data_IF_207553433948
#
_entry.id   IF_207553433948
#
_cell.length_a   1.000
_cell.length_b   1.000
_cell.length_c   1.000
_cell.angle_alpha   90.00
_cell.angle_beta   90.00
_cell.angle_gamma   90.00
#
_symmetry.space_group_name_H-M   'P 1'
#
loop_
_entity.id
_entity.type
_entity.pdbx_description
1 polymer ?
#
# COMPACT_ATOMS: atom_id res chain seq x y z
N UNK A 1 4.15 29.35 -1.42
CA UNK A 1 3.07 28.60 -1.88
C UNK A 1 2.12 28.15 -0.70
N UNK A 2 0.71 28.38 -1.71
CA UNK A 2 -0.62 27.98 -0.52
C UNK A 2 -0.68 26.18 -1.19
N UNK A 3 -1.02 25.90 0.32
CA UNK A 3 -1.00 24.36 0.63
C UNK A 3 -2.41 24.45 0.06
N UNK A 4 -2.82 23.46 -1.32
CA UNK A 4 -4.35 23.02 -1.19
C UNK A 4 -4.34 22.04 -0.69
N UNK A 5 -5.20 22.44 0.25
CA UNK A 5 -5.94 21.13 0.93
C UNK A 5 -6.86 20.03 0.34
N UNK A 6 -6.47 19.30 -0.58
CA UNK A 6 -7.16 18.04 -1.30
C UNK A 6 -7.85 17.22 -0.36
N UNK A 7 -8.62 17.68 0.85
CA UNK A 7 -9.24 17.19 2.06
C UNK A 7 -10.99 16.26 1.32
N UNK A 8 -11.30 16.52 0.12
CA UNK A 8 -12.54 16.03 -0.44
C UNK A 8 -12.53 15.41 -0.87
N UNK A 9 -11.50 14.88 -1.29
CA UNK A 9 -11.16 13.24 -1.68
C UNK A 9 -10.51 11.98 -0.77
N UNK A 10 -10.34 11.95 0.76
CA UNK A 10 -9.75 11.21 2.03
C UNK A 10 -11.02 10.40 1.98
N UNK A 11 -10.17 8.79 1.56
CA UNK A 11 -10.70 7.85 2.21
C UNK A 11 -11.42 7.76 3.73
N UNK A 12 -12.78 7.42 3.79
CA UNK A 12 -12.96 7.38 5.09
C UNK A 12 -13.25 6.23 5.90
N UNK A 13 -13.35 5.82 7.29
CA UNK A 13 -13.02 5.20 7.95
C UNK A 13 -14.46 4.26 7.56
N UNK A 14 -15.55 4.54 7.17
CA UNK A 14 -16.74 3.75 6.89
C UNK A 14 -16.15 3.02 5.72
N UNK A 15 -15.56 3.60 4.52
CA UNK A 15 -15.18 3.19 3.42
C UNK A 15 -14.24 2.17 3.34
N UNK A 16 -12.88 2.21 4.51
CA UNK A 16 -12.05 1.10 4.62
C UNK A 16 -12.57 -0.16 4.99
N UNK A 17 -13.40 -0.05 5.86
CA UNK A 17 -14.24 -1.10 6.58
C UNK A 17 -15.12 -2.07 5.34
N UNK A 18 -15.35 -1.35 4.25
CA UNK A 18 -15.99 -1.67 3.38
C UNK A 18 -15.15 -2.23 2.51
N UNK A 19 -14.09 -1.51 1.85
CA UNK A 19 -12.77 -2.36 1.20
C UNK A 19 -12.87 -3.40 1.63
N UNK A 20 -12.56 -3.53 2.99
CA UNK A 20 -11.55 -4.91 3.78
C UNK A 20 -13.21 -6.17 3.70
N UNK A 21 -14.43 -5.57 3.67
CA UNK A 21 -15.36 -6.38 3.80
C UNK A 21 -15.78 -6.88 2.15
N UNK A 22 -15.68 -5.81 1.20
CA UNK A 22 -15.84 -6.08 -0.22
C UNK A 22 -14.61 -7.45 -0.41
N UNK A 23 -13.27 -7.32 0.24
CA UNK A 23 -12.62 -8.13 -0.51
C UNK A 23 -12.23 -9.35 0.17
N UNK A 24 -13.20 -9.46 1.59
CA UNK A 24 -13.68 -11.00 2.35
C UNK A 24 -12.94 -10.71 3.23
N UNK A 25 -12.24 -10.05 3.31
CA UNK A 25 -10.85 -10.44 4.46
C UNK A 25 -11.38 -10.05 5.89
N UNK A 26 -10.79 -10.68 7.10
CA UNK A 26 -11.38 -10.88 8.53
C UNK A 26 -9.99 -9.27 9.03
N UNK A 27 -9.97 -8.76 10.12
CA UNK A 27 -9.20 -8.18 10.40
C UNK A 27 -7.71 -7.69 10.54
N UNK A 28 -7.52 -9.32 10.12
CA UNK A 28 -6.18 -10.40 10.22
C UNK A 28 -5.34 -10.14 9.27
N UNK A 29 -6.10 -10.43 8.46
CA UNK A 29 -6.02 -10.70 7.43
C UNK A 29 -5.49 -9.64 6.21
N UNK A 30 -6.50 -8.34 6.89
CA UNK A 30 -6.04 -7.05 6.28
C UNK A 30 -5.14 -6.75 6.54
N UNK A 31 -4.79 -6.76 7.88
CA UNK A 31 -3.69 -6.13 8.78
C UNK A 31 -2.34 -6.87 7.96
N UNK A 32 -2.18 -8.27 7.56
CA UNK A 32 -1.23 -8.91 7.29
C UNK A 32 -1.23 -8.95 5.70
N UNK A 33 -2.45 -8.26 4.29
CA UNK A 33 -1.99 -7.68 3.18
C UNK A 33 -1.26 -6.25 3.04
N UNK A 34 -1.58 -5.43 4.50
CA UNK A 34 -1.33 -4.30 4.11
C UNK A 34 0.23 -4.24 5.39
N UNK A 35 0.73 -5.20 5.60
CA UNK A 35 1.78 -5.02 6.54
C UNK A 35 1.63 -4.12 8.10
N UNK A 36 0.80 -4.41 8.11
CA UNK A 36 0.24 -3.67 9.92
C UNK A 36 0.23 -4.70 10.65
N UNK A 37 0.02 -3.97 12.25
CA UNK A 37 -0.73 -4.68 12.96
C UNK A 37 -2.40 -4.34 13.17
N UNK A 38 -2.72 -5.71 13.14
CA UNK A 38 -4.68 -6.01 13.79
C UNK A 38 -5.01 -4.73 14.22
N UNK A 39 -4.63 -4.22 15.15
CA UNK A 39 -5.05 -3.04 16.01
C UNK A 39 -4.69 -1.87 15.30
N UNK A 40 -4.25 -1.19 14.32
CA UNK A 40 -3.90 -0.21 13.39
C UNK A 40 -5.31 -0.48 12.00
N UNK A 41 -5.26 -1.74 11.92
CA UNK A 41 -6.98 -1.46 10.86
C UNK A 41 -7.97 -1.15 11.92
N UNK A 42 -8.18 -1.55 13.22
CA UNK A 42 -9.13 -1.51 13.86
C UNK A 42 -9.46 0.58 14.16
N UNK A 43 -8.22 0.58 14.27
CA UNK A 43 -8.28 2.39 14.48
C UNK A 43 -8.84 3.30 13.12
N UNK A 44 -8.53 2.54 12.25
CA UNK A 44 -8.70 3.01 10.34
C UNK A 44 -10.28 2.65 10.51
N UNK A 45 -10.90 1.45 11.15
CA UNK A 45 -11.96 1.44 10.90
C UNK A 45 -12.97 1.69 11.65
N UNK A 46 -12.82 2.22 12.83
CA UNK A 46 -12.83 3.13 14.01
C UNK A 46 -13.07 4.71 13.73
N UNK A 47 -12.02 5.11 12.82
CA UNK A 47 -11.47 6.48 12.56
C UNK A 47 -11.34 7.42 14.14
N UNK A 48 -10.72 6.40 15.10
CA UNK A 48 -9.81 6.88 15.99
C UNK A 48 -9.21 5.96 16.96
N UNK A 49 -8.29 6.92 17.23
CA UNK A 49 -7.28 6.04 18.21
C UNK A 49 -6.80 7.00 19.58
N UNK A 50 -7.27 5.77 20.81
CA UNK A 50 -7.26 7.26 22.02
C UNK A 50 -7.82 8.29 22.25
N UNK A 51 -9.08 7.97 21.70
CA UNK A 51 -10.28 9.13 21.63
C UNK A 51 -9.70 10.27 20.74
N UNK A 52 -9.17 9.84 20.26
CA UNK A 52 -8.79 11.33 19.19
C UNK A 52 -8.84 10.98 17.34
N UNK A 53 -9.28 11.45 16.86
CA UNK A 53 -9.59 11.19 15.27
C UNK A 53 -8.07 10.80 14.59
N UNK A 54 -8.84 9.73 13.79
CA UNK A 54 -7.28 9.15 13.25
C UNK A 54 -7.56 8.93 11.79
N UNK A 55 -6.94 10.03 10.82
CA UNK A 55 -7.03 9.51 8.95
C UNK A 55 -6.31 8.97 8.28
N UNK A 56 -6.98 7.76 7.53
CA UNK A 56 -5.94 6.93 6.94
C UNK A 56 -4.98 7.74 5.87
N UNK A 57 -3.43 7.34 6.15
CA UNK A 57 -2.60 8.24 5.51
C UNK A 57 -2.81 7.48 3.84
N UNK A 58 -2.18 8.58 3.04
CA UNK A 58 -2.18 8.33 2.07
C UNK A 58 -1.61 7.17 1.66
N UNK A 59 -0.58 6.48 2.10
CA UNK A 59 0.57 5.40 2.02
C UNK A 59 -0.87 4.02 1.68
N UNK A 60 -1.04 4.56 2.88
CA UNK A 60 -2.38 3.07 3.26
C UNK A 60 -3.19 3.41 1.80
N UNK A 61 -4.07 4.15 2.12
CA UNK A 61 -5.02 4.17 0.66
C UNK A 61 -4.76 3.78 -0.59
N UNK A 62 -3.43 4.14 -1.00
CA UNK A 62 -2.49 3.30 -2.21
C UNK A 62 -2.56 1.81 -1.86
N UNK A 63 -2.19 1.49 -0.76
CA UNK A 63 -2.02 -0.04 -0.74
C UNK A 63 -3.15 -0.86 -0.67
N UNK A 64 -4.36 -0.10 0.15
CA UNK A 64 -5.66 -0.89 0.02
C UNK A 64 -6.17 -1.08 -1.89
N UNK A 65 -5.53 0.19 -2.43
CA UNK A 65 -5.81 -0.24 -3.73
C UNK A 65 -5.26 -1.32 -5.06
N UNK A 66 -3.68 -1.09 -4.38
CA UNK A 66 -3.04 -2.21 -5.12
C UNK A 66 -3.26 -3.87 -4.24
N UNK A 67 -3.53 -3.96 -3.02
CA UNK A 67 -4.71 -5.17 -2.69
C UNK A 67 -5.57 -5.36 -3.34
N UNK A 68 -6.34 -4.38 -3.92
CA UNK A 68 -8.12 -4.22 -4.55
C UNK A 68 -7.63 -5.07 -5.48
N UNK A 69 -6.72 -4.00 -6.45
CA UNK A 69 -6.27 -4.91 -7.71
C UNK A 69 -5.70 -6.21 -8.09
N UNK A 70 -5.16 -6.77 -6.57
CA UNK A 70 -4.37 -8.46 -6.76
C UNK A 70 -3.06 -8.14 -6.53
N UNK A 71 -2.27 -6.94 -6.17
CA UNK A 71 -0.90 -6.94 -5.87
C UNK A 71 -0.61 -7.25 -4.46
N UNK A 72 0.33 -7.87 -3.96
CA UNK A 72 0.38 -8.31 -2.58
C UNK A 72 1.75 -7.88 -2.50
N UNK A 73 2.66 -7.71 -3.25
CA UNK A 73 3.92 -7.21 -3.02
C UNK A 73 4.62 -6.45 -4.33
N UNK A 74 5.78 -5.73 -4.06
CA UNK A 74 6.12 -4.86 -5.16
C UNK A 74 7.75 -4.62 -5.51
N UNK A 75 8.38 -5.43 -6.26
CA UNK A 75 10.04 -5.22 -6.32
C UNK A 75 10.42 -3.91 -6.94
N UNK A 76 9.46 -2.86 -7.09
CA UNK A 76 9.87 -1.53 -7.67
C UNK A 76 10.30 -2.12 -9.26
N UNK A 77 10.54 -0.83 -9.90
CA UNK A 77 10.49 -0.58 -11.48
C UNK A 77 11.41 -1.84 -11.70
N UNK A 78 11.70 -1.92 -13.33
CA UNK A 78 12.51 -2.88 -14.06
C UNK A 78 14.17 -2.34 -13.83
N UNK A 79 15.43 -3.04 -13.12
CA UNK A 79 16.48 -2.46 -13.64
C UNK A 79 16.71 -2.19 -14.66
N UNK A 80 17.18 -1.21 -15.08
CA UNK A 80 17.98 -1.00 -16.32
C UNK A 80 18.93 -1.69 -16.29
N UNK A 81 18.92 -2.98 -17.01
CA UNK A 81 20.24 -3.83 -17.27
C UNK A 81 21.07 -2.62 -17.86
N UNK A 82 22.19 -2.61 -17.06
CA UNK A 82 23.23 -2.10 -17.72
C UNK A 82 23.79 -2.70 -18.53
N UNK A 83 24.04 -3.05 -19.86
CA UNK A 83 24.86 -3.57 -20.49
C UNK A 83 25.98 -3.87 -20.11
N UNK A 84 26.48 -5.18 -19.54
CA UNK A 84 27.59 -5.51 -18.92
C UNK A 84 28.60 -5.31 -20.54
N UNK A 85 29.47 -5.02 -20.42
CA UNK A 85 30.65 -4.73 -22.03
C UNK A 85 30.76 -6.15 -22.05
N UNK A 86 30.49 -6.78 -22.96
CA UNK A 86 30.78 -8.19 -23.84
C UNK A 86 32.25 -8.34 -23.66
N UNK A 87 32.88 -9.59 -22.54
CA UNK A 87 34.12 -10.07 -22.71
C UNK A 87 34.41 -10.70 -24.03
N UNK A 88 35.41 -10.27 -24.22
CA UNK A 88 36.40 -10.49 -25.62
C UNK A 88 36.68 -12.04 -25.91
N UNK A 89 35.97 -12.28 -26.42
CA UNK A 89 36.08 -14.32 -26.34
C UNK A 89 37.78 -14.86 -27.36
N UNK A 90 38.71 -15.01 -26.76
CA UNK A 90 39.84 -15.64 -26.51
C UNK A 90 39.15 -16.94 -27.87
N UNK A 91 39.66 -16.34 -29.58
CA UNK A 91 39.77 -17.63 -30.04
C UNK A 91 41.67 -17.68 -29.72
N UNK A 92 41.74 -19.06 -29.41
CA UNK A 92 43.33 -19.67 -29.50
C UNK A 92 43.50 -20.63 -30.59
N UNK A 93 44.17 -20.00 -32.00
CA UNK A 93 44.40 -21.03 -32.70
C UNK A 93 45.15 -22.02 -32.33
#
# INVERSE_FOLDING_TARGET
>A
MAKQSNDSNVMKSADFKRWRKTLKLSQKEAAEALGLKRRVVQYYEKGERDGEKVQIPKYIRLACSAVAAGVADYDGPPREEKETPAEPQSTSD
#
